data_IF_899056180435
#
_entry.id   IF_899056180435
#
_cell.length_a   1.000
_cell.length_b   1.000
_cell.length_c   1.000
_cell.angle_alpha   90.00
_cell.angle_beta   90.00
_cell.angle_gamma   90.00
#
_symmetry.space_group_name_H-M   'P 1'
#
loop_
_entity.id
_entity.type
_entity.pdbx_description
1 polymer ?
#
# COMPACT_ATOMS: atom_id res chain seq x y z
N UNK A 1 14.17 18.02 5.30
CA UNK A 1 15.07 17.04 5.89
C UNK A 1 16.50 17.50 6.79
N UNK A 2 16.59 18.21 6.78
CA UNK A 2 18.03 19.02 7.31
C UNK A 2 17.46 19.73 8.67
N UNK A 3 16.74 20.03 8.96
CA UNK A 3 16.17 20.89 10.02
C UNK A 3 15.44 19.63 11.34
N UNK A 4 14.58 18.77 11.00
CA UNK A 4 14.42 17.37 11.65
C UNK A 4 15.78 16.46 11.64
N UNK A 5 16.85 16.24 10.84
CA UNK A 5 17.83 15.68 11.38
C UNK A 5 18.45 16.16 12.63
N UNK A 6 18.49 17.39 12.52
CA UNK A 6 19.09 18.38 13.66
C UNK A 6 18.82 18.53 14.71
N UNK A 7 17.35 18.78 15.09
CA UNK A 7 16.45 18.51 16.01
C UNK A 7 16.30 17.14 17.01
N UNK A 8 16.32 15.90 15.81
CA UNK A 8 16.58 14.63 16.63
C UNK A 8 17.82 14.23 17.59
N UNK A 9 19.05 15.16 16.34
CA UNK A 9 20.47 14.87 17.35
C UNK A 9 20.76 15.75 18.31
N UNK A 10 19.79 17.11 18.67
CA UNK A 10 20.09 17.78 19.70
C UNK A 10 19.57 17.24 20.90
N UNK A 11 18.42 16.22 20.88
CA UNK A 11 17.79 15.77 21.75
C UNK A 11 18.65 14.90 23.22
N UNK A 12 18.70 14.53 24.26
CA UNK A 12 19.76 14.04 25.29
C UNK A 12 19.23 12.56 24.47
N UNK A 13 20.41 11.79 24.75
CA UNK A 13 20.80 10.42 24.13
C UNK A 13 19.38 9.54 25.41
N UNK A 14 18.65 8.80 24.93
CA UNK A 14 17.96 7.63 25.89
C UNK A 14 18.39 6.67 25.61
N UNK A 15 18.71 5.69 26.47
CA UNK A 15 18.88 3.93 26.10
C UNK A 15 17.68 3.22 25.96
N UNK A 16 17.29 2.54 25.00
CA UNK A 16 16.21 1.96 24.73
C UNK A 16 15.29 0.72 26.05
N UNK A 17 14.77 1.06 26.63
CA UNK A 17 14.12 0.14 27.74
C UNK A 17 13.63 -0.83 27.12
N UNK A 18 13.90 -2.15 27.35
CA UNK A 18 13.20 -3.24 26.89
C UNK A 18 11.73 -3.48 27.24
N UNK A 19 10.99 -4.30 26.35
CA UNK A 19 9.59 -4.38 25.96
C UNK A 19 9.48 -5.04 27.19
N UNK A 20 9.97 -6.23 27.16
CA UNK A 20 9.14 -6.99 28.67
C UNK A 20 9.76 -6.76 29.88
N UNK A 21 10.38 -5.64 29.87
CA UNK A 21 10.60 -4.73 31.29
C UNK A 21 9.30 -3.86 31.31
N UNK A 22 8.53 -3.38 30.19
CA UNK A 22 7.54 -2.88 30.38
C UNK A 22 6.22 -3.61 30.48
N UNK A 23 6.23 -4.74 29.95
CA UNK A 23 5.37 -5.15 30.05
C UNK A 23 5.21 -6.85 30.60
N UNK A 24 5.11 -6.28 31.62
CA UNK A 24 5.48 -7.78 32.65
C UNK A 24 5.16 -8.94 32.87
N UNK A 25 3.81 -9.07 32.56
CA UNK A 25 2.51 -9.64 32.26
C UNK A 25 2.21 -10.42 30.63
N UNK A 26 2.93 -9.99 29.71
CA UNK A 26 2.55 -10.33 28.29
C UNK A 26 3.16 -11.54 28.08
N UNK A 27 3.33 -12.14 27.36
CA UNK A 27 3.88 -13.38 26.40
C UNK A 27 5.12 -13.17 26.22
N UNK A 28 5.89 -13.46 25.91
CA UNK A 28 7.47 -13.04 26.01
C UNK A 28 7.49 -13.55 23.94
N UNK A 29 6.74 -14.20 23.07
CA UNK A 29 6.76 -14.43 21.86
C UNK A 29 6.01 -13.01 21.12
N UNK A 30 4.52 -12.64 22.16
CA UNK A 30 4.25 -11.27 21.90
C UNK A 30 5.25 -10.46 21.88
N UNK A 31 6.11 -10.45 23.02
CA UNK A 31 6.95 -9.20 23.16
C UNK A 31 7.72 -9.19 22.03
N UNK A 32 8.67 -10.61 21.90
CA UNK A 32 9.69 -10.26 20.90
C UNK A 32 9.57 -10.43 18.84
N UNK A 33 7.91 -10.60 19.01
CA UNK A 33 7.54 -9.75 17.86
C UNK A 33 7.10 -8.30 17.81
N UNK A 34 6.77 -7.78 18.99
CA UNK A 34 6.23 -6.34 19.08
C UNK A 34 7.98 -6.14 18.91
N UNK A 35 9.47 -6.20 19.27
CA UNK A 35 10.31 -5.91 19.54
C UNK A 35 11.36 -5.78 18.22
N UNK A 36 10.54 -6.56 16.72
CA UNK A 36 11.12 -6.49 15.95
C UNK A 36 10.40 -5.70 14.94
N UNK A 37 9.03 -5.30 15.28
CA UNK A 37 8.17 -4.39 14.85
C UNK A 37 8.58 -2.97 15.06
N UNK A 38 8.66 -2.57 16.20
CA UNK A 38 8.60 -1.44 16.61
C UNK A 38 10.42 -1.16 17.10
N UNK A 39 11.10 -0.98 15.36
CA UNK A 39 12.35 -0.15 15.31
C UNK A 39 12.36 0.90 14.41
N UNK A 40 13.11 1.63 14.88
CA UNK A 40 13.23 3.30 14.52
C UNK A 40 13.78 3.29 13.11
N UNK A 41 14.56 2.23 12.63
CA UNK A 41 15.46 1.91 11.10
C UNK A 41 14.07 1.15 9.90
N UNK A 42 13.29 1.82 9.33
CA UNK A 42 12.12 0.99 8.37
C UNK A 42 13.05 -0.36 7.90
N UNK A 43 13.90 -0.34 7.68
CA UNK A 43 14.67 -1.13 6.90
C UNK A 43 15.10 -2.49 7.28
N UNK A 44 14.99 -2.41 9.02
CA UNK A 44 15.31 -3.19 9.79
C UNK A 44 14.08 -4.29 10.31
N UNK A 45 12.92 -3.21 10.36
CA UNK A 45 11.43 -3.65 10.24
C UNK A 45 11.05 -5.20 9.79
N UNK A 46 10.81 -6.14 10.97
CA UNK A 46 10.57 -7.27 10.23
C UNK A 46 9.63 -7.28 9.51
N UNK A 47 9.28 -7.80 8.13
CA UNK A 47 8.60 -8.21 7.04
C UNK A 47 7.16 -8.57 7.38
N UNK A 48 6.02 -7.96 6.40
CA UNK A 48 4.69 -8.49 7.17
C UNK A 48 4.04 -10.26 7.13
N UNK A 49 5.01 -11.04 6.08
CA UNK A 49 5.47 -12.18 5.91
C UNK A 49 5.79 -12.79 6.77
N UNK A 50 7.25 -12.40 7.55
CA UNK A 50 7.64 -12.96 8.43
C UNK A 50 7.66 -12.86 9.41
N UNK A 51 6.54 -11.78 9.92
CA UNK A 51 5.80 -11.44 10.82
C UNK A 51 4.70 -12.42 11.23
N UNK A 52 4.00 -13.37 10.10
CA UNK A 52 2.88 -14.08 9.98
C UNK A 52 3.56 -15.46 10.30
N UNK A 53 4.56 -15.68 9.85
CA UNK A 53 5.73 -16.73 10.34
C UNK A 53 5.90 -17.11 11.51
N UNK A 54 5.64 -15.88 12.45
CA UNK A 54 6.37 -16.08 13.46
C UNK A 54 5.67 -16.97 14.90
N UNK A 55 6.55 -17.56 15.63
CA UNK A 55 5.93 -18.26 16.76
C UNK A 55 4.40 -17.90 17.18
N UNK A 56 4.39 -16.43 17.79
CA UNK A 56 3.29 -15.72 18.33
C UNK A 56 2.23 -16.14 17.57
N UNK A 57 2.16 -15.97 16.40
CA UNK A 57 0.69 -16.29 15.55
C UNK A 57 1.19 -17.86 15.00
N UNK A 58 2.08 -19.07 15.08
CA UNK A 58 1.81 -20.12 14.63
C UNK A 58 0.56 -20.82 14.64
N UNK A 59 -0.61 -20.22 15.57
CA UNK A 59 -1.85 -21.17 16.07
C UNK A 59 -2.58 -20.93 14.77
N UNK A 60 -2.33 -19.62 14.04
CA UNK A 60 -3.35 -18.97 13.06
C UNK A 60 -2.37 -18.72 11.62
N UNK A 61 -1.56 -19.39 12.03
CA UNK A 61 -0.58 -19.22 10.36
C UNK A 61 -1.04 -20.20 9.39
N UNK A 62 -1.32 -19.92 8.50
CA UNK A 62 -1.92 -20.84 6.89
C UNK A 62 -1.22 -20.24 5.71
N UNK A 63 -0.65 -20.68 5.22
CA UNK A 63 0.15 -20.09 3.97
C UNK A 63 -1.38 -20.06 2.51
N UNK A 64 -1.53 -20.58 2.80
CA UNK A 64 -2.52 -20.78 1.55
C UNK A 64 -3.99 -19.73 1.58
N UNK A 65 -4.03 -19.22 2.95
CA UNK A 65 -5.02 -18.69 3.26
C UNK A 65 -4.53 -16.66 3.25
N UNK A 66 -3.05 -16.91 3.02
CA UNK A 66 -2.26 -15.60 3.52
C UNK A 66 -1.79 -15.74 2.05
N UNK A 67 -2.82 -14.98 1.00
CA UNK A 67 -2.10 -14.83 -0.50
C UNK A 67 -1.50 -13.51 -0.90
N UNK A 68 -0.15 -13.22 -1.78
CA UNK A 68 -0.03 -12.45 -2.48
C UNK A 68 -0.19 -12.06 -3.26
N UNK A 69 -0.57 -10.64 -3.46
CA UNK A 69 -1.20 -9.95 -4.84
C UNK A 69 0.06 -10.29 -6.27
N UNK A 70 -0.29 -11.16 -7.08
CA UNK A 70 0.35 -10.82 -8.51
C UNK A 70 1.13 -9.79 -8.77
N UNK A 71 -0.22 -8.63 -8.80
CA UNK A 71 -0.17 -7.83 -10.07
C UNK A 71 0.52 -6.36 -8.06
N UNK A 72 1.43 -5.39 -8.75
CA UNK A 72 1.84 -4.45 -7.56
C UNK A 72 0.45 -3.46 -8.12
N UNK A 73 -0.25 -2.77 -7.42
CA UNK A 73 -0.67 -2.12 -7.46
C UNK A 73 -0.34 -0.46 -8.69
N UNK A 74 -0.85 0.18 -9.53
CA UNK A 74 -0.68 1.15 -10.13
C UNK A 74 -0.84 2.45 -9.14
N UNK A 75 0.54 2.81 -8.87
CA UNK A 75 -0.18 4.08 -8.48
C UNK A 75 0.28 5.70 -9.16
N UNK A 76 0.60 5.20 -10.51
CA UNK A 76 0.79 6.39 -11.82
C UNK A 76 -0.25 7.58 -11.70
N UNK A 77 -1.64 7.18 -11.07
CA UNK A 77 -2.74 7.82 -10.89
C UNK A 77 -2.31 9.27 -9.64
N UNK A 78 -1.58 8.74 -8.66
CA UNK A 78 -1.61 10.01 -7.81
C UNK A 78 -0.59 10.95 -8.08
N UNK A 79 -0.02 11.19 -8.80
CA UNK A 79 1.24 11.83 -9.53
C UNK A 79 0.39 12.94 -10.64
N UNK A 80 -0.73 12.68 -11.21
CA UNK A 80 -1.15 13.06 -12.13
C UNK A 80 -1.79 14.25 -11.94
N UNK A 81 -1.63 15.09 -12.92
CA UNK A 81 -2.03 16.56 -12.66
C UNK A 81 -3.42 16.14 -14.07
N UNK A 82 -4.51 16.06 -13.14
CA UNK A 82 -5.64 15.74 -14.34
C UNK A 82 -6.43 17.12 -14.07
N UNK A 83 -6.91 17.69 -15.22
CA UNK A 83 -8.21 18.83 -14.49
C UNK A 83 -9.26 17.64 -14.35
N UNK A 84 -10.36 18.60 -13.19
CA UNK A 84 -11.61 17.79 -12.47
C UNK A 84 -11.92 17.42 -13.10
N UNK A 85 -12.50 17.99 -14.39
CA UNK A 85 -13.84 16.99 -15.15
C UNK A 85 -13.27 15.72 -15.43
N UNK A 86 -11.95 15.06 -15.96
CA UNK A 86 -11.78 14.23 -16.11
C UNK A 86 -11.08 13.27 -14.96
N UNK A 87 -11.23 13.48 -13.88
CA UNK A 87 -11.20 12.77 -12.33
C UNK A 87 -12.59 12.52 -12.73
N UNK A 88 -13.93 13.64 -12.71
CA UNK A 88 -14.79 13.17 -12.37
C UNK A 88 -15.59 11.91 -13.67
N UNK A 89 -15.23 11.53 -14.83
CA UNK A 89 -15.39 10.98 -15.58
C UNK A 89 -14.29 9.50 -15.19
N UNK A 90 -13.58 9.46 -14.61
CA UNK A 90 -12.20 8.41 -14.43
C UNK A 90 -13.37 8.03 -12.99
N UNK A 91 -13.93 8.74 -11.77
CA UNK A 91 -14.75 8.13 -11.01
C UNK A 91 -15.77 7.85 -11.49
N UNK A 92 -16.64 8.21 -12.36
CA UNK A 92 -17.47 7.86 -12.62
C UNK A 92 -18.02 6.02 -13.68
N UNK A 93 -16.65 6.35 -14.51
CA UNK A 93 -16.46 5.09 -14.84
C UNK A 93 -16.25 4.05 -13.92
N UNK A 94 -15.24 4.28 -12.77
CA UNK A 94 -15.01 2.79 -11.87
C UNK A 94 -16.42 2.19 -10.97
N UNK A 95 -17.23 3.14 -11.05
CA UNK A 95 -18.59 2.89 -10.63
C UNK A 95 -19.62 2.28 -11.47
N UNK A 96 -19.50 2.61 -13.16
CA UNK A 96 -19.76 1.83 -13.70
C UNK A 96 -19.59 0.54 -14.15
N UNK A 97 -18.34 0.53 -14.09
CA UNK A 97 -17.31 -1.00 -14.09
C UNK A 97 -17.83 -1.62 -12.43
N UNK A 98 -17.50 -1.51 -11.83
CA UNK A 98 -17.98 -2.02 -10.77
C UNK A 98 -19.46 -2.79 -10.56
N UNK A 99 -20.21 -1.66 -11.40
CA UNK A 99 -21.80 -2.29 -11.39
C UNK A 99 -22.08 -2.76 -12.06
N UNK A 100 -21.42 -2.57 -13.91
CA UNK A 100 -21.67 -3.74 -14.89
C UNK A 100 -21.21 -5.00 -14.49
N UNK A 101 -19.63 -5.24 -13.58
CA UNK A 101 -19.24 -6.56 -13.04
C UNK A 101 -20.15 -7.37 -12.46
N UNK A 102 -21.52 -6.39 -11.50
CA UNK A 102 -22.20 -7.46 -10.88
C UNK A 102 -23.43 -8.14 -11.95
N UNK A 103 -23.46 -7.62 -12.98
CA UNK A 103 -24.70 -8.04 -14.29
C UNK A 103 -24.50 -8.80 -15.17
N UNK A 104 -22.93 -9.10 -15.30
CA UNK A 104 -22.38 -10.19 -16.32
C UNK A 104 -21.61 -10.10 -17.61
N UNK A 105 -20.26 -9.99 -16.82
CA UNK A 105 -19.06 -10.75 -18.06
C UNK A 105 -19.49 -10.89 -19.74
N UNK A 106 -20.04 -9.62 -19.87
CA UNK A 106 -19.96 -9.65 -21.59
C UNK A 106 -19.96 -8.55 -22.78
N UNK A 107 -19.63 -7.49 -21.77
CA UNK A 107 -19.67 -6.35 -22.49
C UNK A 107 -18.31 -5.12 -22.28
N UNK A 108 -17.20 -5.66 -21.09
CA UNK A 108 -16.35 -4.50 -21.08
C UNK A 108 -15.52 -4.22 -22.00
N UNK A 109 -15.01 -4.85 -23.17
CA UNK A 109 -13.95 -5.06 -24.03
C UNK A 109 -14.03 -3.91 -24.75
N UNK A 110 -14.73 -3.57 -25.09
CA UNK A 110 -15.16 -2.27 -26.08
C UNK A 110 -15.09 -0.89 -25.86
N UNK A 111 -14.98 -0.23 -24.90
CA UNK A 111 -14.49 1.24 -24.05
C UNK A 111 -12.92 1.41 -24.02
N UNK A 112 -11.66 0.72 -24.06
CA UNK A 112 -11.17 0.90 -23.65
C UNK A 112 -10.20 1.80 -24.68
N UNK A 113 -10.53 0.70 -25.91
CA UNK A 113 -9.65 0.54 -27.07
C UNK A 113 -9.99 2.11 -27.73
N UNK A 114 -11.25 3.20 -27.11
CA UNK A 114 -11.35 4.42 -28.01
C UNK A 114 -10.89 5.63 -27.57
N UNK A 115 -9.95 5.52 -26.26
CA UNK A 115 -9.51 6.72 -25.66
C UNK A 115 -7.64 6.50 -25.89
N UNK A 116 -7.25 5.90 -26.78
CA UNK A 116 -5.89 6.15 -26.98
C UNK A 116 -5.57 5.93 -28.13
N UNK A 117 -6.62 6.25 -29.39
CA UNK A 117 -6.37 6.21 -30.76
C UNK A 117 -7.23 7.95 -31.04
N UNK A 118 -6.67 8.82 -30.19
CA UNK A 118 -7.14 10.16 -30.56
C UNK A 118 -5.66 11.55 -30.40
N UNK A 119 -4.97 10.75 -31.02
CA UNK A 119 -3.68 12.24 -31.17
C UNK A 119 -3.24 12.04 -32.50
N UNK A 120 -3.44 11.96 -33.23
CA UNK A 120 -2.70 12.37 -34.53
C UNK A 120 -3.43 12.77 -35.52
N UNK A 121 -2.72 14.09 -36.55
CA UNK A 121 -3.46 14.35 -37.49
C UNK A 121 -4.37 15.90 -37.56
N UNK A 122 -3.96 16.84 -37.57
CA UNK A 122 -4.41 18.08 -37.17
C UNK A 122 -3.26 18.57 -38.65
N UNK A 123 -4.01 18.48 -40.31
CA UNK A 123 -4.09 18.91 -41.27
C UNK A 123 -5.28 19.63 -41.87
N UNK A 124 -4.77 20.70 -42.23
CA UNK A 124 -5.81 21.53 -43.08
C UNK A 124 -7.09 21.22 -43.87
N UNK A 125 -7.26 22.20 -44.04
CA UNK A 125 -8.21 22.99 -45.08
C UNK A 125 -9.04 24.10 -45.06
N UNK A 126 -9.02 25.38 -45.63
CA UNK A 126 -9.85 26.24 -46.19
C UNK A 126 -10.98 27.12 -44.76
#
# INVERSE_FOLDING_TARGET
>A
MAQTLRFVKSLPKRERQPLANKFKNADADAVDLLERMLVFNPKQRIQASEALAHEYLAPYHDPTDEPVSQEKFDWSFNDADLPVDTWKIMMYSEILDFHNIEQGNEAGEVLVQGAVQGNATGQAFA
#
